data_IF_665555822483
#
_entry.id   IF_665555822483
#
_cell.length_a   1.000
_cell.length_b   1.000
_cell.length_c   1.000
_cell.angle_alpha   90.00
_cell.angle_beta   90.00
_cell.angle_gamma   90.00
#
_symmetry.space_group_name_H-M   'P 1'
#
loop_
_entity.id
_entity.type
_entity.pdbx_description
1 polymer ?
#
# COMPACT_ATOMS: atom_id res chain seq x y z
N UNK A 1 -7.19 -18.86 -7.83
CA UNK A 1 -7.69 -17.70 -7.78
C UNK A 1 -6.99 -16.93 -6.97
N UNK A 2 -6.60 -15.68 -7.33
CA UNK A 2 -5.53 -14.63 -6.64
C UNK A 2 -6.37 -13.12 -6.83
N UNK A 3 -6.02 -12.74 -5.53
CA UNK A 3 -6.22 -11.11 -5.81
C UNK A 3 -5.53 -10.43 -4.99
N UNK A 4 -5.50 -9.03 -5.42
CA UNK A 4 -4.57 -8.40 -4.52
C UNK A 4 -5.94 -6.70 -4.35
N UNK A 5 -6.23 -6.40 -3.45
CA UNK A 5 -7.09 -4.69 -3.32
C UNK A 5 -6.25 -4.02 -2.17
N UNK A 6 -6.04 -2.87 -2.72
CA UNK A 6 -5.50 -2.25 -2.42
C UNK A 6 -6.43 -0.90 -1.75
N UNK A 7 -6.42 -0.63 -0.51
CA UNK A 7 -7.55 0.42 0.00
C UNK A 7 -6.53 1.64 0.49
N UNK A 8 -6.92 3.13 0.23
CA UNK A 8 -6.41 4.08 0.99
C UNK A 8 -7.49 4.44 1.60
N UNK A 9 -7.07 4.44 3.70
CA UNK A 9 -7.67 4.74 4.71
C UNK A 9 -6.69 6.02 5.03
N UNK A 10 -7.84 7.05 5.03
CA UNK A 10 -7.48 9.02 5.25
C UNK A 10 -6.73 8.64 6.54
N UNK A 11 -5.94 9.48 6.88
CA UNK A 11 -5.48 10.42 5.88
C UNK A 11 -3.95 9.92 5.27
N UNK A 12 -3.31 8.90 6.00
CA UNK A 12 -2.15 8.19 5.91
C UNK A 12 -1.59 7.09 5.42
N UNK A 13 -2.94 6.33 5.32
CA UNK A 13 -2.58 4.83 5.31
C UNK A 13 -3.13 3.88 4.37
N UNK A 14 -2.44 2.98 3.65
CA UNK A 14 -3.04 1.91 2.72
C UNK A 14 -3.13 0.10 3.20
N UNK A 15 -4.32 -0.45 3.12
CA UNK A 15 -4.21 -1.73 3.66
C UNK A 15 -4.22 -2.07 1.76
N UNK A 16 -3.74 -3.45 1.96
CA UNK A 16 -3.70 -4.25 0.88
C UNK A 16 -3.90 -5.76 1.22
N UNK A 17 -5.08 -5.81 0.94
CA UNK A 17 -5.50 -7.43 1.15
C UNK A 17 -5.11 -8.11 -0.08
N UNK A 18 -4.68 -9.06 0.21
CA UNK A 18 -3.58 -10.15 -1.13
C UNK A 18 -4.22 -11.76 -0.77
N UNK A 19 -4.40 -12.37 -1.28
CA UNK A 19 -4.88 -13.74 -1.03
C UNK A 19 -4.58 -15.08 -2.71
N UNK A 20 -4.82 -15.94 -2.02
CA UNK A 20 -5.03 -17.03 -3.14
C UNK A 20 -5.74 -18.10 -2.66
N UNK A 21 -7.29 -18.31 -3.46
CA UNK A 21 -7.93 -19.33 -3.12
C UNK A 21 -8.26 -20.41 -4.13
N UNK A 22 -8.34 -21.78 -3.77
CA UNK A 22 -8.59 -22.96 -4.76
C UNK A 22 -10.06 -22.38 -5.74
N UNK A 23 -9.84 -22.57 -6.98
CA UNK A 23 -10.90 -22.06 -7.52
C UNK A 23 -11.57 -23.64 -7.75
N UNK A 24 -13.01 -23.07 -6.67
CA UNK A 24 -14.21 -24.43 -7.07
C UNK A 24 -15.63 -23.99 -7.89
N UNK A 25 -15.83 -24.84 -8.91
CA UNK A 25 -16.59 -24.04 -9.96
C UNK A 25 -18.05 -23.73 -8.90
N UNK A 26 -18.40 -22.29 -9.04
CA UNK A 26 -19.16 -21.45 -8.39
C UNK A 26 -19.04 -20.86 -7.35
N UNK A 27 -17.15 -20.40 -6.80
CA UNK A 27 -16.88 -19.55 -6.09
C UNK A 27 -17.73 -18.06 -6.44
N UNK A 28 -18.66 -17.28 -5.18
CA UNK A 28 -18.60 -15.55 -5.46
C UNK A 28 -17.29 -15.11 -5.36
N UNK A 29 -16.95 -14.01 -5.75
CA UNK A 29 -16.14 -13.58 -5.22
C UNK A 29 -15.76 -12.82 -3.91
N UNK A 30 -16.60 -13.40 -3.38
CA UNK A 30 -16.89 -13.03 -1.90
C UNK A 30 -16.07 -13.57 -0.85
N UNK A 31 -15.99 -15.47 -1.51
CA UNK A 31 -15.63 -15.98 -0.50
C UNK A 31 -13.83 -16.02 -0.25
N UNK A 32 -13.33 -15.37 0.37
CA UNK A 32 -11.76 -14.72 0.45
C UNK A 32 -11.21 -15.51 1.86
N UNK A 33 -12.65 -16.29 2.57
CA UNK A 33 -12.13 -16.85 3.57
C UNK A 33 -11.45 -18.00 3.60
N UNK A 34 -11.69 -19.42 2.64
CA UNK A 34 -11.42 -20.33 2.17
C UNK A 34 -10.21 -20.78 1.55
N UNK A 35 -9.24 -19.47 1.95
CA UNK A 35 -7.60 -19.57 0.98
C UNK A 35 -6.64 -19.04 2.18
N UNK A 36 -5.42 -19.16 1.29
CA UNK A 36 -4.14 -18.71 2.01
C UNK A 36 -4.55 -16.71 1.83
N UNK A 37 -4.36 -16.10 3.05
CA UNK A 37 -5.18 -14.82 2.96
C UNK A 37 -3.83 -13.92 3.78
N UNK A 38 -3.04 -12.95 3.77
CA UNK A 38 -2.36 -11.98 4.32
C UNK A 38 -3.27 -10.97 3.89
N UNK A 39 -3.25 -9.20 5.39
CA UNK A 39 -3.45 -8.14 4.88
C UNK A 39 -1.59 -7.54 5.60
N UNK A 40 -1.23 -6.45 4.10
CA UNK A 40 -0.59 -5.64 4.75
C UNK A 40 -1.15 -4.57 5.23
N UNK A 41 -0.48 -3.49 5.80
CA UNK A 41 -0.98 -2.13 6.15
C UNK A 41 0.45 -1.13 6.16
N UNK A 42 0.45 -0.42 5.58
CA UNK A 42 1.45 1.00 5.51
C UNK A 42 1.08 2.21 5.85
N UNK A 43 1.59 2.72 6.35
CA UNK A 43 1.08 4.48 7.23
C UNK A 43 2.55 4.92 7.04
N UNK A 44 2.10 5.93 6.25
CA UNK A 44 3.06 7.12 5.88
C UNK A 44 2.77 8.31 6.87
N UNK A 45 3.44 8.42 8.19
CA UNK A 45 3.43 9.76 9.02
C UNK A 45 4.29 10.93 8.27
N UNK A 46 3.65 11.78 8.18
CA UNK A 46 4.55 13.21 7.37
C UNK A 46 5.56 13.56 8.37
N UNK A 47 6.64 13.95 8.22
CA UNK A 47 7.45 14.44 8.61
C UNK A 47 8.16 15.77 8.93
N UNK A 48 8.15 16.23 7.26
CA UNK A 48 8.24 17.51 6.97
C UNK A 48 7.83 17.60 5.62
N UNK A 49 7.62 18.46 4.50
CA UNK A 49 6.94 18.88 3.64
C UNK A 49 7.42 18.24 2.48
N UNK A 50 8.58 17.20 2.29
CA UNK A 50 9.43 16.21 1.47
C UNK A 50 9.54 14.60 2.35
N UNK A 51 9.44 14.57 3.43
CA UNK A 51 9.54 13.45 4.24
C UNK A 51 8.55 12.62 4.64
N UNK A 52 8.74 11.67 5.01
CA UNK A 52 7.72 11.00 5.79
C UNK A 52 7.97 9.67 6.53
N UNK A 53 7.57 9.40 7.80
CA UNK A 53 8.07 8.04 8.61
C UNK A 53 7.17 6.96 7.75
N UNK A 54 7.95 6.12 7.40
CA UNK A 54 7.05 5.19 6.49
C UNK A 54 7.18 3.19 7.73
N UNK A 55 5.84 3.41 7.95
CA UNK A 55 5.48 1.77 8.86
C UNK A 55 4.84 0.75 7.84
N UNK A 56 5.15 0.11 8.29
CA UNK A 56 4.30 -1.62 7.66
C UNK A 56 4.19 -2.51 8.66
N UNK A 57 3.31 -3.31 8.53
CA UNK A 57 2.94 -4.65 9.07
C UNK A 57 2.74 -5.41 8.17
N UNK A 58 2.59 -6.32 8.73
CA UNK A 58 1.71 -7.96 7.71
C UNK A 58 0.78 -8.39 8.85
N UNK A 59 -0.36 -8.73 8.87
CA UNK A 59 -1.40 -9.87 9.45
C UNK A 59 -1.65 -11.48 8.48
N UNK A 60 -1.50 -12.28 8.71
CA UNK A 60 -1.89 -13.81 7.60
C UNK A 60 -2.93 -14.55 8.74
N UNK A 61 -3.20 -15.25 7.91
CA UNK A 61 -4.52 -16.24 8.62
C UNK A 61 -3.66 -17.39 8.15
N UNK A 62 -2.89 -18.10 7.94
CA UNK A 62 -1.97 -18.88 7.29
C UNK A 62 -0.98 -19.58 8.12
N UNK A 63 -0.39 -20.58 9.12
CA UNK A 63 0.66 -21.46 9.44
C UNK A 63 1.51 -20.27 10.28
N UNK A 64 0.19 -19.59 11.28
CA UNK A 64 0.74 -18.64 12.24
C UNK A 64 1.28 -19.15 13.39
N UNK A 65 1.40 -20.20 13.93
CA UNK A 65 2.49 -20.55 14.47
C UNK A 65 3.94 -20.83 14.17
N UNK A 66 4.44 -20.54 12.72
CA UNK A 66 5.36 -20.71 12.22
C UNK A 66 6.08 -19.81 12.24
N UNK A 67 7.22 -19.85 13.22
CA UNK A 67 8.13 -18.46 13.58
C UNK A 67 9.08 -18.63 12.45
N UNK A 68 9.73 -19.36 11.60
CA UNK A 68 10.74 -19.84 11.09
C UNK A 68 9.74 -19.04 9.26
N UNK A 69 8.82 -18.94 8.90
CA UNK A 69 7.66 -18.70 8.25
C UNK A 69 7.77 -17.32 8.91
N UNK A 70 7.43 -16.22 9.25
CA UNK A 70 7.13 -15.34 9.97
C UNK A 70 8.78 -14.33 9.97
N UNK A 71 10.14 -14.81 9.65
CA UNK A 71 10.98 -14.15 9.54
C UNK A 71 11.44 -14.25 8.08
N UNK A 72 10.75 -15.28 7.15
CA UNK A 72 11.15 -15.32 5.62
C UNK A 72 10.52 -14.33 5.48
N UNK A 73 9.06 -14.04 5.58
CA UNK A 73 7.94 -12.99 4.79
C UNK A 73 8.88 -11.79 5.22
N UNK A 74 9.23 -11.74 6.84
CA UNK A 74 9.30 -10.14 7.20
C UNK A 74 10.48 -9.73 6.33
N UNK A 75 11.78 -11.30 6.02
CA UNK A 75 13.02 -10.47 5.56
C UNK A 75 12.35 -10.00 3.89
N UNK A 76 11.47 -11.24 3.33
CA UNK A 76 11.25 -10.59 1.97
C UNK A 76 10.33 -9.35 2.08
N UNK A 77 9.87 -8.63 2.59
CA UNK A 77 9.05 -7.53 2.26
C UNK A 77 10.30 -6.49 2.83
N UNK A 78 11.09 -6.64 3.66
CA UNK A 78 12.05 -5.47 3.72
C UNK A 78 12.62 -5.65 2.38
N UNK A 79 13.11 -6.28 2.03
CA UNK A 79 13.67 -6.43 0.87
C UNK A 79 13.03 -5.65 -0.47
N UNK A 80 11.71 -5.62 -0.58
CA UNK A 80 10.67 -5.19 -1.41
C UNK A 80 10.74 -3.63 -1.18
N UNK A 81 10.61 -3.51 -0.36
CA UNK A 81 10.16 -1.89 0.58
C UNK A 81 11.33 -1.24 0.12
N UNK A 82 12.73 -1.87 0.64
CA UNK A 82 13.95 -1.14 0.60
C UNK A 82 14.48 -1.19 -1.13
N UNK A 83 14.31 -1.84 -1.94
CA UNK A 83 13.97 -1.23 -3.26
C UNK A 83 12.96 -0.08 -3.84
N UNK A 84 11.62 -0.18 -3.24
CA UNK A 84 11.35 1.00 -3.26
C UNK A 84 11.53 2.57 -3.20
N UNK A 85 12.42 2.33 -1.64
CA UNK A 85 12.54 3.62 -1.45
C UNK A 85 13.49 4.87 -2.30
N UNK A 86 14.88 3.45 -2.83
CA UNK A 86 15.50 4.47 -3.60
C UNK A 86 14.74 4.85 -4.75
N UNK A 87 14.04 4.37 -5.75
CA UNK A 87 12.94 5.07 -6.79
C UNK A 87 12.29 6.25 -6.06
N UNK A 88 11.39 6.10 -4.67
CA UNK A 88 10.88 7.07 -4.05
C UNK A 88 11.64 8.43 -3.55
N UNK A 89 13.07 8.27 -3.35
CA UNK A 89 13.32 9.57 -2.51
C UNK A 89 14.16 10.14 -4.01
N UNK A 90 14.74 9.16 -5.10
CA UNK A 90 14.77 10.10 -6.36
C UNK A 90 13.54 10.54 -7.16
N UNK A 91 12.62 10.48 -7.11
CA UNK A 91 11.05 10.71 -7.69
C UNK A 91 11.33 12.06 -6.34
N UNK A 92 11.52 12.02 -5.33
CA UNK A 92 11.07 13.47 -4.62
C UNK A 92 12.23 14.32 -4.52
N UNK A 93 13.72 13.86 -5.08
CA UNK A 93 14.38 15.09 -6.04
C UNK A 93 14.29 15.39 -6.84
N UNK A 94 13.80 14.71 -7.45
CA UNK A 94 13.16 15.03 -8.90
C UNK A 94 12.43 16.18 -9.40
N UNK A 95 11.15 15.90 -7.95
CA UNK A 95 10.20 17.10 -8.01
C UNK A 95 10.53 18.58 -7.60
N UNK A 96 11.21 18.42 -6.51
CA UNK A 96 11.79 19.27 -5.83
C UNK A 96 12.74 20.15 -7.00
N UNK A 97 13.88 19.70 -7.68
CA UNK A 97 14.33 20.22 -8.87
C UNK A 97 13.49 20.59 -9.92
N UNK A 98 12.78 20.69 -10.06
CA UNK A 98 11.19 20.45 -11.21
C UNK A 98 10.26 20.94 -10.57
N UNK A 99 9.81 22.20 -9.68
CA UNK A 99 8.87 22.44 -9.08
C UNK A 99 7.66 22.77 -10.57
N UNK A 100 7.93 23.11 -11.45
CA UNK A 100 6.62 23.51 -12.12
C UNK A 100 6.45 22.26 -13.02
N UNK A 101 7.25 21.31 -12.78
CA UNK A 101 6.47 19.37 -13.43
C UNK A 101 5.31 19.24 -13.07
N UNK A 102 4.39 18.92 -14.54
CA UNK A 102 3.55 18.14 -13.97
C UNK A 102 3.28 16.70 -14.03
N UNK A 103 2.76 16.22 -13.26
CA UNK A 103 2.34 14.79 -12.91
C UNK A 103 1.37 14.51 -14.15
N UNK A 104 1.84 13.09 -14.99
CA UNK A 104 1.01 12.77 -16.05
C UNK A 104 0.12 11.69 -15.31
N UNK A 105 -0.83 11.23 -14.77
CA UNK A 105 -1.81 10.49 -14.66
C UNK A 105 -2.19 9.73 -15.91
N UNK A 106 -1.69 8.28 -15.88
CA UNK A 106 -2.17 6.95 -16.49
C UNK A 106 -3.40 5.99 -15.82
N UNK A 107 -3.81 5.65 -16.73
CA UNK A 107 -5.32 4.71 -16.32
C UNK A 107 -4.77 3.62 -15.41
N UNK A 108 -3.90 2.88 -15.12
CA UNK A 108 -3.33 2.66 -13.89
C UNK A 108 -3.21 3.14 -12.68
N UNK A 109 -2.88 4.51 -12.70
CA UNK A 109 -3.04 5.35 -11.46
C UNK A 109 -4.34 6.04 -11.08
N UNK A 110 -4.84 5.25 -11.24
CA UNK A 110 -6.55 5.67 -10.32
C UNK A 110 -6.44 5.80 -8.91
N UNK A 111 -5.69 4.88 -8.80
CA UNK A 111 -6.22 4.67 -6.87
C UNK A 111 -5.38 5.72 -6.38
N UNK A 112 -4.16 6.49 -6.96
CA UNK A 112 -3.57 7.44 -6.41
C UNK A 112 -4.04 8.72 -6.86
N UNK A 113 -4.72 9.07 -7.58
CA UNK A 113 -5.78 9.61 -8.07
C UNK A 113 -6.24 10.35 -6.99
N UNK A 114 -7.28 8.84 -6.96
CA UNK A 114 -8.10 8.97 -5.68
C UNK A 114 -7.93 9.45 -4.66
N UNK A 115 -6.63 8.84 -4.06
CA UNK A 115 -6.20 9.02 -2.44
C UNK A 115 -5.85 10.68 -2.82
N UNK A 116 -5.23 11.55 -3.89
CA UNK A 116 -5.16 12.83 -4.18
C UNK A 116 -6.33 13.84 -3.48
N UNK A 117 -7.18 13.22 -4.13
CA UNK A 117 -8.91 13.48 -4.10
C UNK A 117 -9.09 13.78 -2.86
N UNK A 118 -9.36 12.51 -1.86
CA UNK A 118 -8.92 12.71 -0.30
C UNK A 118 -8.15 13.74 0.28
N UNK A 119 -7.33 13.44 0.39
CA UNK A 119 -6.38 14.51 0.81
C UNK A 119 -6.40 15.91 0.88
N UNK A 120 -6.73 16.58 -0.51
CA UNK A 120 -7.14 17.77 -1.14
C UNK A 120 -8.54 18.00 -0.11
N UNK A 121 -9.42 17.38 0.13
CA UNK A 121 -10.86 17.60 0.56
C UNK A 121 -10.31 17.40 2.12
N UNK A 122 -9.74 16.71 2.56
CA UNK A 122 -9.45 17.07 4.38
C UNK A 122 -8.44 18.30 4.87
N UNK A 123 -7.62 18.91 3.69
CA UNK A 123 -7.25 20.04 4.03
C UNK A 123 -7.89 20.90 3.45
N UNK A 124 -8.98 20.74 2.68
CA UNK A 124 -10.07 22.08 2.54
C UNK A 124 -10.50 22.65 3.73
N UNK A 125 -11.18 21.11 4.37
CA UNK A 125 -12.04 21.06 5.71
C UNK A 125 -11.41 21.59 6.47
N UNK A 126 -9.73 21.61 6.49
CA UNK A 126 -9.42 22.19 7.84
C UNK A 126 -8.95 23.31 7.90
N UNK A 127 -9.52 24.01 7.01
CA UNK A 127 -9.46 25.23 6.45
C UNK A 127 -10.92 26.43 6.59
N UNK A 128 -11.55 25.89 7.09
CA UNK A 128 -12.73 26.39 7.36
C UNK A 128 -13.14 26.78 8.78
#
# INVERSE_FOLDING_TARGET
RSWQICEFIEPCSVNIDVGVSPTKNNDSLEDHNSGVRGFVIDSMTPETESSCHYFWGMARNFQIGDQGLTQRIKAGQDSIFNEDIEILERQQQSIIDNPDMRFRNLSIDSGGAHARRIILRLQGEENE
#
